data_IF_070063812458
#
_entry.id   IF_070063812458
#
_cell.length_a   1.000
_cell.length_b   1.000
_cell.length_c   1.000
_cell.angle_alpha   90.00
_cell.angle_beta   90.00
_cell.angle_gamma   90.00
#
_symmetry.space_group_name_H-M   'P 1'
#
loop_
_entity.id
_entity.type
_entity.pdbx_description
1 polymer ?
#
# COMPACT_ATOMS: atom_id res chain seq x y z
N UNK A 1 -36.20 1.81 8.44
CA UNK A 1 -35.33 2.74 9.27
C UNK A 1 -34.04 1.57 9.93
N UNK A 2 -32.96 1.85 9.77
CA UNK A 2 -31.78 1.04 10.85
C UNK A 2 -31.02 1.30 11.77
N UNK A 3 -30.50 1.00 12.66
CA UNK A 3 -30.10 1.25 13.87
C UNK A 3 -28.44 1.93 13.30
N UNK A 4 -27.73 2.89 14.20
CA UNK A 4 -26.26 2.95 13.50
C UNK A 4 -25.43 2.30 13.26
N UNK A 5 -25.55 0.76 14.16
CA UNK A 5 -24.27 0.17 14.23
C UNK A 5 -24.68 -0.65 12.96
N UNK A 6 -25.91 -1.38 12.98
CA UNK A 6 -26.10 -2.22 11.47
C UNK A 6 -26.27 -0.91 10.10
N UNK A 7 -25.74 -0.08 9.80
CA UNK A 7 -26.05 1.32 9.21
C UNK A 7 -24.03 1.38 8.83
N UNK A 8 -23.20 1.05 10.27
CA UNK A 8 -22.04 0.84 10.03
C UNK A 8 -21.16 -0.43 9.63
N UNK A 9 -22.44 -1.82 9.97
CA UNK A 9 -21.80 -2.62 9.11
C UNK A 9 -22.44 -2.90 7.53
N UNK A 10 -22.71 -2.08 7.40
CA UNK A 10 -23.57 -2.35 5.81
C UNK A 10 -22.39 -1.29 4.64
N UNK A 11 -21.68 -0.73 5.40
CA UNK A 11 -20.90 0.60 5.24
C UNK A 11 -19.01 0.04 5.10
N UNK A 12 -19.13 -1.20 6.27
CA UNK A 12 -18.01 -2.20 6.22
C UNK A 12 -18.30 -3.13 4.90
N UNK A 13 -19.21 -3.35 4.78
CA UNK A 13 -19.08 -4.84 3.46
C UNK A 13 -19.10 -4.02 2.47
N UNK A 14 -18.96 -2.98 1.62
CA UNK A 14 -18.89 -2.48 0.82
C UNK A 14 -16.95 -1.83 1.01
N UNK A 15 -16.67 -1.71 1.92
CA UNK A 15 -15.34 -0.39 1.75
C UNK A 15 -14.40 -1.99 1.90
N UNK A 16 -14.61 -2.72 2.85
CA UNK A 16 -13.57 -3.84 3.15
C UNK A 16 -12.76 -5.08 2.38
N UNK A 17 -12.32 -5.26 2.07
CA UNK A 17 -11.46 -5.96 1.63
C UNK A 17 -10.30 -7.20 2.22
N UNK A 18 -9.98 -8.35 0.91
CA UNK A 18 -8.41 -8.85 2.04
C UNK A 18 -7.74 -8.34 2.39
N UNK A 19 -6.56 -8.98 3.33
CA UNK A 19 -6.13 -8.24 3.71
C UNK A 19 -6.16 -7.15 5.31
N UNK A 20 -7.62 -6.82 5.96
CA UNK A 20 -7.44 -6.13 6.56
C UNK A 20 -9.21 -6.58 7.25
N UNK A 21 -8.92 -6.23 8.69
CA UNK A 21 -10.29 -6.71 9.45
C UNK A 21 -10.83 -5.73 10.31
N UNK A 22 -12.00 -5.66 10.49
CA UNK A 22 -12.79 -4.22 11.13
C UNK A 22 -12.26 -4.66 12.76
N UNK A 23 -12.34 -3.50 13.30
CA UNK A 23 -12.79 -3.04 15.04
C UNK A 23 -14.00 -3.51 15.28
N UNK A 24 -14.49 -3.48 16.61
CA UNK A 24 -15.84 -4.13 17.09
C UNK A 24 -16.62 -2.36 16.50
N UNK A 25 -17.95 -2.93 16.27
CA UNK A 25 -18.45 -1.83 16.11
C UNK A 25 -18.75 -0.88 17.75
N UNK A 26 -19.03 0.53 17.40
CA UNK A 26 -18.39 0.86 19.09
C UNK A 26 -19.67 2.62 17.97
N UNK A 27 -20.65 2.93 18.66
CA UNK A 27 -21.19 4.32 18.57
C UNK A 27 -21.49 4.19 17.03
N UNK A 28 -21.98 2.92 16.38
CA UNK A 28 -22.05 3.09 15.20
C UNK A 28 -20.72 3.65 13.81
N UNK A 29 -19.93 3.60 14.38
CA UNK A 29 -18.63 3.54 14.26
C UNK A 29 -17.97 2.12 14.03
N UNK A 30 -17.22 1.84 12.64
CA UNK A 30 -16.11 0.99 12.89
C UNK A 30 -14.73 1.22 12.15
N UNK A 31 -13.38 0.71 12.48
CA UNK A 31 -12.35 0.90 12.08
C UNK A 31 -11.96 0.03 11.09
N UNK A 32 -11.22 0.34 9.92
CA UNK A 32 -10.70 -1.47 9.25
C UNK A 32 -9.21 -1.17 9.32
N UNK A 33 -8.45 -2.19 10.05
CA UNK A 33 -6.92 -2.33 10.19
C UNK A 33 -6.26 -3.17 9.35
N UNK A 34 -4.73 -3.28 8.72
CA UNK A 34 -4.13 -3.45 7.74
C UNK A 34 -3.58 -4.71 8.94
N UNK A 35 -3.85 -6.34 7.94
CA UNK A 35 -3.28 -7.92 8.44
C UNK A 35 -1.83 -7.85 7.58
N UNK A 36 -1.52 -7.17 6.92
CA UNK A 36 -0.35 -7.28 6.26
C UNK A 36 0.44 -6.01 6.08
N UNK A 37 1.64 -6.03 5.63
CA UNK A 37 2.22 -5.15 5.24
C UNK A 37 1.85 -4.79 3.93
N UNK A 38 1.44 -3.41 2.90
CA UNK A 38 1.83 -3.71 2.17
C UNK A 38 1.24 -2.05 0.96
N UNK A 39 0.64 -2.02 0.13
CA UNK A 39 0.21 -1.13 -1.07
C UNK A 39 -1.45 -0.98 -0.43
N UNK A 40 -1.49 0.23 0.11
CA UNK A 40 -2.92 0.36 0.38
C UNK A 40 -3.58 1.17 -1.05
N UNK A 41 -4.68 0.86 -1.23
CA UNK A 41 -5.36 1.52 -2.76
C UNK A 41 -6.62 1.79 -2.02
N UNK A 42 -7.20 2.94 -2.42
CA UNK A 42 -8.83 3.34 -2.71
C UNK A 42 -9.46 3.55 -3.87
N UNK A 43 -10.31 2.89 -4.39
CA UNK A 43 -11.28 3.94 -5.18
C UNK A 43 -12.13 5.26 -5.07
N UNK A 44 -11.19 6.20 -5.24
CA UNK A 44 -11.44 7.86 -4.96
C UNK A 44 -12.64 7.98 -5.90
N UNK A 45 -12.95 7.91 -6.86
CA UNK A 45 -14.48 8.09 -7.43
C UNK A 45 -15.15 7.69 -6.90
N UNK A 46 -15.59 6.01 -7.05
CA UNK A 46 -17.00 5.52 -5.95
C UNK A 46 -16.98 5.57 -4.21
N UNK A 47 -15.48 5.73 -3.90
CA UNK A 47 -15.61 6.86 -2.42
C UNK A 47 -16.28 8.14 -2.38
N UNK A 48 -15.89 8.64 -3.30
CA UNK A 48 -16.80 10.19 -3.77
C UNK A 48 -18.33 10.35 -3.76
N UNK A 49 -18.56 9.28 -4.61
CA UNK A 49 -20.48 8.60 -5.11
C UNK A 49 -20.66 8.45 -3.60
N UNK A 50 -19.98 7.13 -2.86
CA UNK A 50 -20.49 7.05 -1.47
C UNK A 50 -20.69 7.98 -0.74
N UNK A 51 -19.63 8.95 -0.36
CA UNK A 51 -19.69 10.20 0.62
C UNK A 51 -20.68 11.07 0.12
N UNK A 52 -20.95 11.22 -1.08
CA UNK A 52 -22.17 11.83 -1.42
C UNK A 52 -23.47 11.61 -0.86
N UNK A 53 -23.71 10.52 -0.45
CA UNK A 53 -25.05 10.04 0.57
C UNK A 53 -24.81 10.95 1.76
N UNK A 54 -26.00 11.48 2.36
CA UNK A 54 -26.44 12.11 3.23
C UNK A 54 -25.95 11.13 4.54
N UNK A 55 -25.58 11.50 5.73
CA UNK A 55 -25.40 11.18 7.08
C UNK A 55 -24.57 9.72 6.99
N UNK A 56 -24.00 9.86 5.56
CA UNK A 56 -22.78 8.49 5.73
C UNK A 56 -21.37 8.73 5.61
N UNK A 57 -20.64 8.48 6.46
CA UNK A 57 -19.11 8.93 6.19
C UNK A 57 -17.69 7.86 6.04
N UNK A 58 -17.45 7.83 5.00
CA UNK A 58 -16.32 6.75 5.31
C UNK A 58 -14.66 7.35 5.09
N UNK A 59 -13.92 7.97 5.82
CA UNK A 59 -12.57 8.30 5.77
C UNK A 59 -11.34 7.37 5.62
N UNK A 60 -10.81 7.84 4.65
CA UNK A 60 -9.27 6.58 4.79
C UNK A 60 -8.38 7.47 4.77
N UNK A 61 -7.35 6.99 4.69
CA UNK A 61 -5.72 7.01 4.28
C UNK A 61 -5.70 7.29 2.86
N UNK A 62 -4.71 7.75 2.78
CA UNK A 62 -4.46 8.46 0.96
C UNK A 62 -4.43 7.35 0.13
N UNK A 63 -4.96 7.60 -1.22
CA UNK A 63 -4.37 5.80 -1.67
C UNK A 63 -2.99 5.53 -2.06
N UNK A 64 -2.40 4.71 -2.63
CA UNK A 64 -0.86 4.93 -3.26
C UNK A 64 -0.01 5.09 -1.98
N UNK A 65 -0.50 4.47 -0.30
CA UNK A 65 0.48 4.47 0.33
C UNK A 65 0.69 3.28 0.93
N UNK A 66 2.31 2.87 1.20
CA UNK A 66 2.66 2.12 1.97
C UNK A 66 2.17 1.94 3.13
N UNK A 67 1.80 0.81 3.98
CA UNK A 67 0.86 0.70 5.30
C UNK A 67 1.47 -0.41 6.10
N UNK A 68 1.43 -0.81 6.93
CA UNK A 68 2.14 -1.59 7.68
C UNK A 68 1.07 -2.53 8.46
N UNK A 69 1.45 -3.55 8.96
CA UNK A 69 0.10 -4.69 10.07
C UNK A 69 0.35 -3.71 10.99
N UNK A 70 -1.17 -3.53 11.60
CA UNK A 70 -1.97 -2.73 12.42
C UNK A 70 -2.27 -1.66 12.05
N UNK A 71 -2.14 -1.07 10.90
CA UNK A 71 -1.94 0.62 10.80
C UNK A 71 -3.82 0.61 10.40
N UNK A 72 -4.41 1.43 11.19
CA UNK A 72 -5.86 1.97 10.54
C UNK A 72 -5.93 2.76 9.24
N UNK A 73 -6.88 2.35 8.82
CA UNK A 73 -6.88 2.52 6.87
C UNK A 73 -7.72 3.56 6.72
N UNK A 74 -8.59 3.12 7.28
CA UNK A 74 -10.10 3.71 7.42
C UNK A 74 -11.08 3.80 8.54
N UNK A 75 -12.21 4.73 8.76
CA UNK A 75 -13.11 4.75 9.64
C UNK A 75 -14.42 5.41 8.89
N UNK A 76 -15.29 4.37 9.25
CA UNK A 76 -16.48 4.64 8.61
C UNK A 76 -17.79 4.62 10.09
N UNK A 77 -18.52 5.65 9.49
CA UNK A 77 -19.84 5.82 10.76
C UNK A 77 -21.02 6.17 9.54
N UNK A 78 -22.58 5.76 10.60
CA UNK A 78 -23.73 7.00 10.18
C UNK A 78 -23.56 7.44 11.24
N UNK A 79 -23.75 8.64 10.65
CA UNK A 79 -24.02 10.00 11.35
C UNK A 79 -25.37 9.96 12.66
N UNK A 80 -26.32 9.90 12.02
CA UNK A 80 -27.59 9.73 12.95
C UNK A 80 -27.69 8.17 13.94
N UNK A 81 -28.56 8.44 14.60
CA UNK A 81 -28.74 6.71 15.82
C UNK A 81 -29.35 5.74 14.83
N UNK A 82 -30.46 6.80 13.77
CA UNK A 82 -31.17 6.12 13.03
C UNK A 82 -31.21 6.63 11.99
N UNK A 83 -30.97 5.39 10.46
CA UNK A 83 -31.16 6.21 9.61
C UNK A 83 -31.95 5.67 8.21
N UNK A 84 -32.19 6.09 7.70
CA UNK A 84 -32.97 5.58 6.35
C UNK A 84 -32.32 4.31 5.65
N UNK A 85 -33.39 3.18 5.90
CA UNK A 85 -32.33 2.27 4.75
C UNK A 85 -32.17 2.67 3.16
N UNK A 86 -33.23 3.30 2.82
CA UNK A 86 -32.33 3.60 0.83
C UNK A 86 -31.27 4.64 1.08
N UNK A 87 -31.06 5.19 1.97
CA UNK A 87 -29.22 5.90 1.79
C UNK A 87 -28.54 5.01 2.04
N UNK A 88 -28.96 3.89 2.75
CA UNK A 88 -27.68 2.81 2.37
C UNK A 88 -27.75 1.85 1.31
N UNK A 89 -28.96 1.48 0.77
CA UNK A 89 -29.03 1.22 -0.52
C UNK A 89 -28.64 1.83 -2.06
N UNK A 90 -28.51 3.50 -1.60
CA UNK A 90 -27.96 4.03 -2.75
C UNK A 90 -26.55 4.04 -2.10
N UNK A 91 -26.23 4.26 -1.25
CA UNK A 91 -24.25 4.08 -0.94
C UNK A 91 -23.81 2.64 -1.79
N UNK A 92 -24.55 1.54 -1.12
CA UNK A 92 -23.77 0.12 -1.74
C UNK A 92 -23.99 0.47 -3.15
N UNK A 93 -25.16 0.90 -3.88
CA UNK A 93 -25.83 1.39 -5.50
C UNK A 93 -24.14 2.08 -6.05
N UNK A 94 -23.89 2.96 -5.26
CA UNK A 94 -22.74 3.75 -5.23
C UNK A 94 -21.43 3.38 -5.77
N UNK A 95 -21.47 2.22 -4.85
CA UNK A 95 -19.81 1.62 -4.03
C UNK A 95 -19.69 0.55 -5.18
N UNK A 96 -21.08 0.18 -5.91
CA UNK A 96 -20.90 -1.22 -6.63
C UNK A 96 -20.27 -2.43 -6.34
N UNK A 97 -20.17 -3.59 -7.18
CA UNK A 97 -19.70 -5.02 -6.91
C UNK A 97 -18.33 -4.84 -6.45
N UNK A 98 -17.65 -4.32 -6.06
CA UNK A 98 -16.09 -4.53 -5.77
C UNK A 98 -16.13 -3.54 -4.94
N UNK A 99 -15.02 -4.14 -3.41
CA UNK A 99 -14.78 -3.29 -2.31
C UNK A 99 -14.01 -1.83 -2.62
N UNK A 100 -13.85 -1.01 -1.82
CA UNK A 100 -13.68 0.11 -2.27
C UNK A 100 -12.33 0.60 -2.12
N UNK A 101 -11.43 -0.79 -0.66
CA UNK A 101 -10.50 -0.46 -0.53
C UNK A 101 -9.71 -1.62 -0.66
N UNK A 102 -8.45 -1.63 -0.52
CA UNK A 102 -7.57 -2.83 -1.15
C UNK A 102 -6.03 -2.82 -0.49
N UNK A 103 -5.38 -3.33 0.22
CA UNK A 103 -3.95 -3.79 0.36
C UNK A 103 -3.75 -4.90 -0.24
N UNK A 104 -2.68 -4.37 -1.04
CA UNK A 104 -1.71 -5.57 -1.69
C UNK A 104 -0.28 -5.73 -1.48
N UNK A 105 -0.31 -7.25 -0.68
CA UNK A 105 1.39 -7.36 -0.66
C UNK A 105 2.29 -7.37 -1.46
N UNK A 106 3.43 -6.82 -0.82
CA UNK A 106 4.68 -6.88 -1.65
C UNK A 106 5.16 -7.69 -2.16
N UNK A 107 5.40 -7.85 -3.71
CA UNK A 107 6.08 -8.92 -4.18
C UNK A 107 7.45 -8.99 -4.21
N UNK A 108 8.07 -8.27 -4.51
CA UNK A 108 9.57 -8.42 -4.94
C UNK A 108 10.17 -8.82 -3.72
N UNK A 109 10.91 -9.63 -3.50
CA UNK A 109 11.75 -10.10 -1.98
C UNK A 109 13.02 -9.66 -1.49
N UNK A 110 13.93 -9.74 -3.16
CA UNK A 110 15.30 -9.52 -3.27
C UNK A 110 15.52 -8.25 -4.34
N UNK A 111 16.92 -7.88 -4.16
CA UNK A 111 17.38 -6.69 -4.84
C UNK A 111 18.67 -7.18 -5.38
N UNK A 112 19.39 -6.88 -6.39
CA UNK A 112 20.71 -6.16 -6.70
C UNK A 112 21.10 -5.11 -7.03
N UNK A 113 22.05 -3.94 -6.41
CA UNK A 113 22.47 -3.25 -6.71
C UNK A 113 24.06 -3.16 -7.33
N UNK A 114 23.69 -1.99 -8.60
CA UNK A 114 24.98 -1.92 -9.04
C UNK A 114 25.03 -0.47 -8.95
N UNK A 115 26.49 -0.18 -8.25
CA UNK A 115 26.65 1.44 -7.60
C UNK A 115 27.98 1.83 -9.10
N UNK A 116 27.53 2.96 -9.48
CA UNK A 116 28.62 2.87 -10.81
C UNK A 116 29.42 4.45 -9.91
N UNK A 117 30.19 4.49 -10.72
CA UNK A 117 31.15 5.59 -10.54
C UNK A 117 32.79 5.36 -10.55
N UNK A 118 33.87 5.73 -11.13
CA UNK A 118 34.98 5.58 -11.08
C UNK A 118 36.09 5.97 -10.05
N UNK A 119 35.46 6.84 -9.51
CA UNK A 119 35.89 6.87 -7.75
C UNK A 119 36.14 6.05 -7.08
N UNK A 120 34.62 5.45 -6.71
CA UNK A 120 34.10 4.40 -5.78
C UNK A 120 34.59 2.79 -6.38
N UNK A 121 34.77 3.14 -7.58
CA UNK A 121 35.12 1.77 -8.28
C UNK A 121 37.13 1.64 -8.18
N UNK A 122 37.52 2.87 -7.98
CA UNK A 122 39.21 2.70 -7.65
C UNK A 122 39.23 2.80 -6.37
N UNK A 123 38.00 2.85 -5.07
CA UNK A 123 38.68 3.02 -3.95
C UNK A 123 38.75 4.62 -3.85
N UNK A 124 38.77 5.05 -4.40
CA UNK A 124 38.90 7.34 -3.77
C UNK A 124 38.41 7.35 -3.11
N UNK A 125 36.68 6.95 -3.15
CA UNK A 125 36.17 7.42 -2.16
C UNK A 125 35.26 6.39 -1.70
N UNK A 126 35.01 6.51 -0.66
CA UNK A 126 33.94 5.41 -0.04
C UNK A 126 32.42 5.02 -0.93
N UNK A 127 31.89 4.04 -1.04
CA UNK A 127 30.10 4.07 -1.51
C UNK A 127 29.43 4.49 -0.13
N UNK A 128 28.63 5.41 -0.09
CA UNK A 128 27.64 5.76 0.18
C UNK A 128 26.23 5.97 0.30
N UNK A 129 26.05 5.36 -1.19
CA UNK A 129 24.73 5.16 -1.87
C UNK A 129 23.92 3.68 -1.19
N UNK A 130 25.32 2.51 -1.48
CA UNK A 130 24.53 1.39 -1.31
C UNK A 130 23.91 0.95 0.43
N UNK A 131 24.76 1.72 1.35
CA UNK A 131 24.04 1.70 2.34
C UNK A 131 22.24 2.10 2.54
N UNK A 132 22.26 3.36 1.73
CA UNK A 132 20.93 4.42 1.77
C UNK A 132 20.41 3.75 1.04
N UNK A 133 20.63 2.80 0.24
CA UNK A 133 19.47 1.86 -0.83
C UNK A 133 19.22 0.68 -0.04
N UNK A 134 20.31 0.24 0.17
CA UNK A 134 19.50 -1.18 0.98
C UNK A 134 18.96 -0.79 2.36
N UNK A 135 19.17 -0.35 4.03
CA UNK A 135 18.04 0.34 4.25
C UNK A 135 16.73 1.11 3.79
N UNK A 136 16.43 1.19 2.78
CA UNK A 136 15.32 1.74 1.76
C UNK A 136 14.54 0.38 1.13
N UNK A 137 15.60 -0.58 0.91
CA UNK A 137 14.88 -2.02 0.72
C UNK A 137 14.70 -2.80 1.64
N UNK A 138 15.10 -3.04 2.99
CA UNK A 138 14.72 -3.20 4.41
C UNK A 138 13.52 -2.51 4.86
N UNK A 139 13.36 -1.91 4.52
CA UNK A 139 12.07 -1.33 4.69
C UNK A 139 10.19 -1.29 4.20
N UNK A 140 10.98 -1.88 3.10
CA UNK A 140 10.01 -2.59 1.43
C UNK A 140 9.99 -4.20 2.11
N UNK A 141 10.37 -4.58 3.01
CA UNK A 141 10.88 -6.16 2.87
C UNK A 141 11.91 -6.75 1.92
N UNK A 142 12.45 -5.96 1.78
CA UNK A 142 13.28 -6.28 -0.03
C UNK A 142 14.52 -6.41 0.32
N UNK A 143 15.37 -7.83 0.59
CA UNK A 143 16.65 -7.93 0.98
C UNK A 143 18.04 -7.83 -0.34
N UNK A 144 18.61 -7.09 0.08
CA UNK A 144 19.66 -7.05 -0.96
C UNK A 144 20.80 -7.84 -0.93
N UNK A 145 20.57 -9.23 -2.12
CA UNK A 145 21.44 -10.47 -1.99
C UNK A 145 22.56 -10.33 -2.69
N UNK A 146 22.76 -8.84 -3.66
CA UNK A 146 23.82 -8.68 -4.50
C UNK A 146 24.42 -7.11 -4.86
N UNK A 147 25.48 -7.08 -4.31
CA UNK A 147 25.79 -5.65 -4.72
C UNK A 147 27.41 -5.86 -5.83
N UNK A 148 27.87 -4.78 -6.83
CA UNK A 148 28.56 -4.36 -7.34
C UNK A 148 28.95 -2.95 -7.81
N UNK A 149 30.17 -3.02 -7.70
CA UNK A 149 30.68 -1.46 -8.02
C UNK A 149 31.49 -2.11 -9.55
N UNK A 150 31.11 -0.69 -10.02
CA UNK A 150 31.41 -0.67 -11.74
C UNK A 150 32.02 0.65 -11.90
N UNK A 151 33.09 1.04 -12.52
CA UNK A 151 33.43 2.23 -13.33
C UNK A 151 32.32 2.80 -14.27
N UNK A 152 32.54 3.57 -14.88
CA UNK A 152 31.56 4.65 -15.69
C UNK A 152 31.69 4.17 -16.75
N UNK A 153 32.10 2.77 -17.08
CA UNK A 153 32.13 2.22 -18.30
C UNK A 153 31.18 1.18 -18.53
N UNK A 154 30.25 1.74 -19.91
CA UNK A 154 28.99 1.09 -20.41
C UNK A 154 28.92 -0.41 -20.87
N UNK A 155 30.35 -1.15 -21.16
CA UNK A 155 30.07 -2.50 -21.45
C UNK A 155 29.61 -3.46 -19.63
N UNK A 156 30.94 -2.63 -18.97
CA UNK A 156 30.98 -3.01 -17.57
C UNK A 156 29.57 -3.28 -16.90
N UNK A 157 28.51 -1.94 -16.67
CA UNK A 157 27.84 -1.93 -16.77
C UNK A 157 26.45 -2.48 -17.00
N UNK A 158 26.67 -2.91 -18.38
CA UNK A 158 25.53 -3.81 -19.12
C UNK A 158 26.06 -5.39 -19.09
N UNK A 159 27.07 -5.54 -18.75
CA UNK A 159 27.45 -6.65 -18.24
C UNK A 159 26.94 -7.04 -16.85
N UNK A 160 26.91 -6.39 -16.03
CA UNK A 160 27.37 -6.80 -14.35
C UNK A 160 25.22 -6.79 -14.44
N UNK A 161 24.37 -5.30 -15.08
CA UNK A 161 23.09 -5.83 -15.12
C UNK A 161 22.68 -7.42 -15.77
N UNK A 162 23.05 -7.79 -17.14
CA UNK A 162 22.94 -8.92 -17.42
C UNK A 162 23.02 -9.99 -16.27
N UNK A 163 24.49 -10.09 -15.75
CA UNK A 163 24.61 -11.10 -14.57
C UNK A 163 23.84 -10.85 -13.78
N UNK A 164 23.55 -9.18 -13.19
CA UNK A 164 22.08 -9.51 -11.58
C UNK A 164 20.80 -10.31 -12.72
N UNK A 165 20.65 -9.83 -13.80
CA UNK A 165 19.37 -10.85 -14.50
C UNK A 165 19.89 -11.62 -13.98
N UNK A 166 20.60 -12.75 -14.54
CA UNK A 166 20.79 -14.41 -14.54
C UNK A 166 20.57 -14.71 -13.56
N UNK A 167 21.03 -13.95 -12.27
CA UNK A 167 21.25 -14.47 -10.69
C UNK A 167 19.54 -14.36 -10.14
N UNK A 168 18.67 -14.07 -11.09
CA UNK A 168 17.21 -14.16 -10.91
C UNK A 168 16.64 -13.14 -9.59
N UNK A 169 16.92 -11.69 -9.21
CA UNK A 169 16.78 -11.14 -8.61
C UNK A 169 15.47 -10.47 -9.14
N UNK A 170 14.62 -10.17 -7.91
CA UNK A 170 13.76 -9.58 -8.46
C UNK A 170 13.44 -8.03 -9.15
N UNK A 171 14.87 -7.44 -8.39
CA UNK A 171 15.07 -6.04 -8.73
C UNK A 171 16.22 -5.77 -8.69
N UNK A 172 16.60 -4.69 -9.75
CA UNK A 172 17.94 -4.56 -9.75
C UNK A 172 17.50 -2.83 -10.12
N UNK A 173 18.81 -2.15 -9.07
CA UNK A 173 19.16 -1.00 -9.04
C UNK A 173 20.14 -0.44 -9.40
N UNK A 174 20.04 0.49 -10.51
CA UNK A 174 21.72 1.27 -10.75
C UNK A 174 21.54 2.90 -9.92
N UNK A 175 22.74 3.11 -9.33
CA UNK A 175 23.16 4.45 -8.73
C UNK A 175 24.24 4.52 -9.34
#
# INVERSE_FOLDING_TARGET
MLHEDEGAERLRKIAQNENMHPSEVKEGKIELIADIDGLFQVDVGRLYDVNSVDEIMIATRHTNMAVRKGDKLAGMRVIPLVIDEKKLEEAEKAAGKEPLLKVTPWKLKTAGVITTGSEVYKGLIKDQFTPVVEKKLEAFGIQMIKHVLCSDDMEMITQAIADMKKSGVDLIICT
#
